data_IF_897230233726
#
_entry.id   IF_897230233726
#
_cell.length_a   1.000
_cell.length_b   1.000
_cell.length_c   1.000
_cell.angle_alpha   90.00
_cell.angle_beta   90.00
_cell.angle_gamma   90.00
#
_symmetry.space_group_name_H-M   'P 1'
#
loop_
_entity.id
_entity.type
_entity.pdbx_description
1 polymer ?
#
# COMPACT_ATOMS: atom_id res chain seq x y z
N UNK A 1 -24.10 -9.82 -24.27
CA UNK A 1 -23.68 -8.45 -24.64
C UNK A 1 -23.13 -7.95 -23.71
N UNK A 2 -21.54 -7.98 -23.35
CA UNK A 2 -20.89 -7.15 -22.10
C UNK A 2 -20.24 -5.88 -22.95
N UNK A 3 -20.17 -4.24 -22.15
CA UNK A 3 -19.23 -3.26 -22.47
C UNK A 3 -18.57 -3.49 -21.03
N UNK A 4 -17.10 -3.34 -21.55
CA UNK A 4 -15.64 -2.49 -20.41
C UNK A 4 -15.53 -1.26 -20.73
N UNK A 5 -15.69 -0.78 -19.53
CA UNK A 5 -15.40 0.69 -19.02
C UNK A 5 -16.40 1.66 -18.23
N UNK A 6 -16.05 2.47 -17.73
CA UNK A 6 -16.51 3.37 -16.90
C UNK A 6 -17.82 4.11 -17.61
N UNK A 7 -17.62 5.03 -18.62
CA UNK A 7 -17.74 6.05 -19.15
C UNK A 7 -19.35 6.15 -19.55
N UNK A 8 -20.20 5.11 -19.41
CA UNK A 8 -21.97 4.97 -20.14
C UNK A 8 -22.33 5.51 -19.45
N UNK A 9 -23.37 6.83 -19.38
CA UNK A 9 -23.92 7.30 -19.01
C UNK A 9 -25.28 6.62 -19.01
N UNK A 10 -25.82 6.51 -20.05
CA UNK A 10 -26.82 5.48 -20.41
C UNK A 10 -27.25 4.67 -19.57
N UNK A 11 -28.32 4.43 -18.94
CA UNK A 11 -29.06 3.89 -18.21
C UNK A 11 -29.37 2.11 -18.93
N UNK A 12 -29.86 2.50 -19.89
CA UNK A 12 -29.81 0.98 -20.55
C UNK A 12 -28.80 0.23 -21.28
N UNK A 13 -27.66 1.29 -21.58
CA UNK A 13 -26.50 0.54 -22.10
C UNK A 13 -25.88 0.26 -20.28
N UNK A 14 -25.91 0.59 -19.11
CA UNK A 14 -25.15 0.67 -18.16
C UNK A 14 -25.34 -0.88 -17.44
N UNK A 15 -26.46 -1.27 -17.76
CA UNK A 15 -26.85 -2.94 -17.42
C UNK A 15 -25.74 -3.91 -18.07
N UNK A 16 -25.49 -3.41 -18.90
CA UNK A 16 -24.55 -4.53 -20.02
C UNK A 16 -22.87 -4.06 -19.65
N UNK A 17 -22.41 -3.64 -18.46
CA UNK A 17 -21.63 -3.29 -18.18
C UNK A 17 -20.53 -4.55 -17.51
N UNK A 18 -19.38 -4.61 -17.52
CA UNK A 18 -18.82 -5.44 -16.91
C UNK A 18 -19.16 -5.17 -15.16
N UNK A 19 -18.51 -4.11 -15.16
CA UNK A 19 -19.14 -4.08 -12.82
C UNK A 19 -20.41 -5.07 -12.99
N UNK A 20 -21.68 -4.52 -13.42
CA UNK A 20 -22.75 -5.26 -13.37
C UNK A 20 -22.80 -6.46 -13.45
N UNK A 21 -21.73 -7.17 -14.84
CA UNK A 21 -21.81 -8.53 -15.09
C UNK A 21 -21.17 -9.08 -13.60
N UNK A 22 -20.11 -8.21 -13.19
CA UNK A 22 -19.17 -9.20 -12.16
C UNK A 22 -20.36 -8.99 -10.66
N UNK A 23 -20.92 -8.26 -10.48
CA UNK A 23 -22.01 -7.90 -9.42
C UNK A 23 -23.34 -9.21 -9.43
N UNK A 24 -23.99 -9.54 -11.01
CA UNK A 24 -24.82 -10.45 -11.39
C UNK A 24 -23.86 -11.81 -10.94
N UNK A 25 -22.83 -11.96 -11.32
CA UNK A 25 -22.17 -13.44 -10.96
C UNK A 25 -22.06 -13.62 -9.83
N UNK A 26 -21.55 -12.45 -8.79
CA UNK A 26 -21.59 -12.45 -7.43
C UNK A 26 -22.72 -13.21 -7.12
N UNK A 27 -23.89 -12.74 -6.89
CA UNK A 27 -25.28 -12.76 -6.88
C UNK A 27 -25.96 -14.08 -7.09
N UNK A 28 -25.72 -14.51 -8.31
CA UNK A 28 -26.34 -15.61 -8.86
C UNK A 28 -25.08 -16.32 -8.87
N UNK A 29 -23.90 -16.57 -8.04
CA UNK A 29 -23.33 -17.58 -8.04
C UNK A 29 -22.25 -18.37 -8.92
N UNK A 30 -22.39 -17.84 -10.33
CA UNK A 30 -22.55 -18.47 -11.54
C UNK A 30 -20.60 -18.55 -11.85
N UNK A 31 -19.71 -17.95 -10.88
CA UNK A 31 -18.15 -17.98 -11.29
C UNK A 31 -17.88 -19.44 -10.39
N UNK A 32 -17.06 -20.05 -11.23
CA UNK A 32 -16.02 -21.58 -10.61
C UNK A 32 -15.47 -20.83 -9.26
N UNK A 33 -16.14 -22.30 -8.14
CA UNK A 33 -15.61 -21.77 -7.11
C UNK A 33 -14.14 -21.55 -6.47
N UNK A 34 -13.61 -21.94 -7.25
CA UNK A 34 -12.16 -22.20 -7.09
C UNK A 34 -11.79 -20.47 -7.13
N UNK A 35 -12.44 -20.26 -8.32
CA UNK A 35 -11.97 -18.36 -8.59
C UNK A 35 -12.23 -17.89 -7.82
N UNK A 36 -13.49 -18.08 -7.59
CA UNK A 36 -14.00 -17.31 -6.17
C UNK A 36 -13.56 -16.66 -5.13
N UNK A 37 -13.40 -18.60 -4.67
CA UNK A 37 -12.66 -18.91 -3.08
C UNK A 37 -10.70 -18.25 -3.10
N UNK A 38 -10.20 -18.56 -4.08
CA UNK A 38 -9.02 -18.13 -4.14
C UNK A 38 -8.78 -16.82 -4.48
N UNK A 39 -10.18 -15.79 -4.97
CA UNK A 39 -9.73 -14.32 -4.81
C UNK A 39 -10.10 -13.55 -3.52
N UNK A 40 -10.98 -14.68 -2.99
CA UNK A 40 -11.42 -13.70 -1.48
C UNK A 40 -10.25 -14.34 -0.90
N UNK A 41 -9.39 -15.36 -0.63
CA UNK A 41 -8.30 -15.17 0.33
C UNK A 41 -7.25 -14.86 -0.13
N UNK A 42 -6.61 -14.48 -1.52
CA UNK A 42 -5.78 -13.72 -1.69
C UNK A 42 -6.20 -11.51 -1.79
N UNK A 43 -7.45 -11.60 -1.38
CA UNK A 43 -7.46 -9.77 -1.40
C UNK A 43 -7.45 -10.26 0.14
N UNK A 44 -7.87 -10.72 1.32
CA UNK A 44 -7.98 -10.86 2.29
C UNK A 44 -6.20 -11.18 3.21
N UNK A 45 -5.42 -11.73 2.34
CA UNK A 45 -3.61 -12.32 2.88
C UNK A 45 -3.72 -10.15 2.47
N UNK A 46 -3.80 -10.06 1.31
CA UNK A 46 -3.51 -8.95 0.35
C UNK A 46 -3.76 -7.53 1.74
N UNK A 47 -5.02 -7.19 2.25
CA UNK A 47 -5.75 -6.53 3.01
C UNK A 47 -4.49 -6.63 4.41
N UNK A 48 -4.21 -7.86 5.09
CA UNK A 48 -3.62 -8.07 6.05
C UNK A 48 -2.19 -7.60 5.78
N UNK A 49 -1.53 -8.27 4.93
CA UNK A 49 -0.26 -6.83 4.27
C UNK A 49 -0.03 -5.52 4.21
N UNK A 50 -1.25 -5.19 3.72
CA UNK A 50 -1.38 -3.96 3.51
C UNK A 50 -1.37 -2.56 5.26
N UNK A 51 -1.99 -3.70 5.95
CA UNK A 51 -2.44 -3.23 7.15
C UNK A 51 -0.91 -3.59 8.01
N UNK A 52 0.04 -4.70 8.04
CA UNK A 52 1.23 -4.73 8.85
C UNK A 52 2.01 -3.72 8.14
N UNK A 53 1.55 -3.99 6.91
CA UNK A 53 3.15 -2.50 6.08
C UNK A 53 2.71 -1.08 6.47
N UNK A 54 1.48 -0.66 6.74
CA UNK A 54 1.39 0.64 7.68
C UNK A 54 1.70 0.92 8.51
N UNK A 55 1.45 -0.45 9.60
CA UNK A 55 1.36 -0.86 10.98
C UNK A 55 3.29 -0.43 11.47
N UNK A 56 3.85 -0.99 10.16
CA UNK A 56 5.65 -1.22 10.82
C UNK A 56 6.54 0.20 10.18
N UNK A 57 5.26 0.91 9.01
CA UNK A 57 5.61 2.05 8.47
C UNK A 57 5.88 3.22 9.68
N UNK A 58 4.74 3.09 10.59
CA UNK A 58 4.79 3.84 11.38
C UNK A 58 5.36 3.87 12.77
N UNK A 59 5.76 2.54 13.17
CA UNK A 59 7.01 1.98 14.05
C UNK A 59 8.20 2.76 13.54
N UNK A 60 8.32 2.66 12.27
CA UNK A 60 9.71 2.97 11.93
C UNK A 60 9.54 4.90 11.94
N UNK A 61 8.64 5.15 11.69
CA UNK A 61 8.57 6.85 11.89
C UNK A 61 8.52 6.91 13.27
N UNK A 62 8.38 6.46 14.07
CA UNK A 62 8.32 6.59 15.55
C UNK A 62 10.05 6.16 16.38
N UNK A 63 10.33 5.82 15.37
CA UNK A 63 11.97 5.59 15.57
C UNK A 63 12.90 6.50 15.03
N UNK A 64 12.19 7.90 14.39
CA UNK A 64 12.63 9.11 13.59
C UNK A 64 12.37 10.07 14.35
N UNK A 65 11.19 10.06 15.29
CA UNK A 65 10.57 11.15 15.99
C UNK A 65 10.51 10.71 17.75
N UNK A 66 10.25 9.81 18.37
CA UNK A 66 10.49 9.36 19.54
C UNK A 66 11.37 8.22 20.26
N UNK A 67 11.72 8.63 22.03
CA UNK A 67 12.25 7.57 22.49
C UNK A 67 11.16 6.09 22.31
N UNK A 68 11.70 4.99 21.64
CA UNK A 68 11.07 3.58 21.58
C UNK A 68 11.23 2.84 23.36
N UNK A 69 9.80 2.75 23.71
CA UNK A 69 9.61 1.84 24.76
C UNK A 69 10.05 0.90 24.97
N UNK A 70 11.00 0.52 26.31
CA UNK A 70 11.78 -0.75 26.40
C UNK A 70 11.19 -2.12 25.85
N UNK A 71 9.92 -2.26 26.07
CA UNK A 71 9.26 -3.33 25.45
C UNK A 71 9.46 -3.59 24.25
N UNK A 72 9.55 -2.58 23.39
CA UNK A 72 9.47 -2.65 21.70
C UNK A 72 10.97 -3.85 21.51
N UNK A 73 11.99 -2.81 22.32
CA UNK A 73 12.98 -3.43 22.02
C UNK A 73 12.99 -5.37 22.52
N UNK A 74 12.46 -5.41 23.66
CA UNK A 74 12.34 -6.99 24.46
C UNK A 74 12.04 -7.83 23.61
N UNK A 75 10.71 -7.21 23.01
CA UNK A 75 9.63 -8.26 22.06
C UNK A 75 10.61 -9.02 20.61
N UNK A 76 11.70 -8.00 20.22
CA UNK A 76 12.23 -8.29 18.95
C UNK A 76 13.58 -8.77 19.11
N UNK A 77 13.90 -9.46 20.66
CA UNK A 77 15.44 -9.53 21.13
C UNK A 77 16.79 -8.42 20.95
N UNK A 78 16.11 -7.23 20.72
CA UNK A 78 17.27 -6.16 20.37
C UNK A 78 18.65 -6.12 21.21
N UNK A 79 17.99 -6.15 22.49
CA UNK A 79 19.37 -6.17 23.42
C UNK A 79 19.50 -7.11 24.26
N UNK A 80 21.04 -7.36 24.29
CA UNK A 80 21.74 -8.43 24.96
C UNK A 80 20.85 -8.43 26.29
N UNK A 81 20.92 -10.00 26.58
CA UNK A 81 20.25 -10.15 27.93
C UNK A 81 20.71 -9.81 29.14
N UNK A 82 21.46 -9.84 29.29
CA UNK A 82 22.77 -8.69 30.22
C UNK A 82 22.48 -7.29 30.50
N UNK A 83 22.73 -6.62 29.34
CA UNK A 83 22.02 -5.46 30.04
C UNK A 83 20.21 -5.02 30.19
N UNK A 84 18.96 -5.79 29.26
CA UNK A 84 18.14 -5.86 30.09
C UNK A 84 18.54 -6.76 31.92
N UNK A 85 19.18 -7.35 31.75
CA UNK A 85 18.98 -7.57 33.53
C UNK A 85 19.45 -6.99 34.29
N UNK A 86 20.34 -5.72 33.96
CA UNK A 86 20.94 -5.14 34.70
C UNK A 86 20.36 -3.68 35.02
N UNK A 87 19.26 -2.91 33.90
CA UNK A 87 18.65 -1.66 33.59
C UNK A 87 17.32 -2.51 34.26
N UNK A 88 16.80 -3.77 33.98
CA UNK A 88 15.33 -4.18 35.57
C UNK A 88 16.18 -4.48 36.54
N UNK A 89 17.43 -4.48 37.06
CA UNK A 89 17.26 -4.93 38.05
C UNK A 89 16.80 -4.48 39.62
N UNK A 90 16.88 -2.87 39.54
CA UNK A 90 16.29 -1.86 40.48
C UNK A 90 14.64 -1.91 40.25
N UNK A 91 14.42 -2.32 39.38
CA UNK A 91 12.64 -2.12 39.76
C UNK A 91 11.77 -3.26 39.17
N UNK A 92 10.76 -3.33 39.46
CA UNK A 92 9.36 -4.41 39.31
C UNK A 92 9.03 -4.50 37.75
N UNK A 93 8.56 -5.78 37.22
CA UNK A 93 8.51 -5.91 35.94
C UNK A 93 7.24 -5.13 35.33
N UNK A 94 6.74 -4.22 35.65
CA UNK A 94 5.48 -3.62 35.32
C UNK A 94 6.54 -1.89 35.01
N UNK A 95 7.78 -1.67 35.40
CA UNK A 95 8.66 -0.55 35.24
C UNK A 95 9.41 -0.43 34.20
N UNK A 96 9.41 -0.98 33.17
CA UNK A 96 10.39 -1.24 32.07
C UNK A 96 10.58 -0.01 31.39
N UNK A 97 9.62 0.44 30.85
CA UNK A 97 9.54 1.76 29.94
C UNK A 97 10.20 3.04 30.73
N UNK A 98 9.43 2.77 31.98
CA UNK A 98 10.29 4.29 33.04
C UNK A 98 11.22 3.75 33.57
N UNK A 99 11.88 2.99 33.75
CA UNK A 99 13.60 2.78 33.67
C UNK A 99 14.12 2.74 33.00
N UNK A 100 14.15 2.84 31.46
CA UNK A 100 14.91 3.42 30.38
C UNK A 100 14.85 4.93 30.37
N UNK A 101 13.55 5.18 30.60
CA UNK A 101 13.43 6.88 30.40
C UNK A 101 14.21 7.58 31.80
N UNK A 102 13.98 6.92 32.66
CA UNK A 102 14.98 7.16 33.80
C UNK A 102 16.43 7.05 33.52
N UNK A 103 17.04 5.80 32.99
CA UNK A 103 18.31 5.70 32.75
C UNK A 103 18.72 6.66 31.37
N UNK A 104 18.44 7.20 30.83
CA UNK A 104 18.38 8.30 29.39
C UNK A 104 18.30 9.35 30.18
N UNK A 105 17.89 9.76 31.76
CA UNK A 105 17.98 11.45 32.15
C UNK A 105 16.81 12.24 32.22
N UNK A 106 15.70 11.51 31.68
CA UNK A 106 13.92 12.21 31.50
C UNK A 106 13.66 12.61 32.92
N UNK A 107 13.94 11.98 33.91
CA UNK A 107 13.91 11.87 35.42
C UNK A 107 15.23 12.49 35.96
N UNK A 108 14.99 14.08 36.53
CA UNK A 108 16.72 14.27 37.00
C UNK A 108 16.52 13.85 38.21
N UNK A 109 15.18 13.75 39.27
CA UNK A 109 15.47 12.64 40.20
C UNK A 109 15.04 10.84 40.37
N UNK A 110 15.59 10.58 39.17
CA UNK A 110 14.88 9.25 39.17
C UNK A 110 15.88 8.53 39.59
N UNK A 111 17.40 8.72 39.81
CA UNK A 111 18.07 7.94 40.56
C UNK A 111 18.43 8.39 42.34
N UNK A 112 17.32 8.94 42.39
CA UNK A 112 17.24 9.53 44.00
C UNK A 112 16.07 9.25 44.22
N UNK A 113 15.35 8.57 43.81
CA UNK A 113 13.85 7.84 44.38
C UNK A 113 14.03 6.89 45.70
N UNK A 114 13.06 7.28 46.99
CA UNK A 114 13.49 6.26 47.86
C UNK A 114 11.87 5.47 47.28
N UNK A 115 12.41 4.30 48.45
CA UNK A 115 11.21 3.20 48.20
C UNK A 115 9.90 3.48 48.05
N UNK A 116 9.25 4.62 48.49
CA UNK A 116 8.21 5.19 48.42
C UNK A 116 7.14 5.47 47.01
N UNK A 117 7.78 5.74 46.11
CA UNK A 117 7.43 5.79 44.83
C UNK A 117 6.79 4.62 44.24
N UNK A 118 6.51 3.37 45.18
CA UNK A 118 6.29 1.72 45.00
C UNK A 118 4.59 1.54 45.12
N UNK A 119 3.70 2.51 45.69
CA UNK A 119 2.29 2.13 45.76
C UNK A 119 1.70 2.65 44.62
N UNK A 120 0.54 1.56 44.44
CA UNK A 120 0.13 1.26 42.84
C UNK A 120 -1.52 2.16 43.04
N UNK A 121 -1.48 3.35 44.37
CA UNK A 121 -3.23 3.47 44.19
C UNK A 121 -3.70 4.90 43.64
N UNK A 122 -2.55 5.69 43.10
CA UNK A 122 -3.59 6.66 42.06
C UNK A 122 -3.41 6.55 40.75
N UNK A 123 -4.02 5.52 40.01
CA UNK A 123 -4.12 5.67 38.44
C UNK A 123 -5.79 6.14 38.05
N UNK A 124 -6.00 7.17 37.38
CA UNK A 124 -7.55 6.92 36.69
C UNK A 124 -6.23 7.03 35.43
N UNK A 125 -7.21 5.60 35.23
CA UNK A 125 -7.03 5.60 33.16
C UNK A 125 -7.46 6.36 32.43
N UNK A 126 -7.08 8.03 32.05
CA UNK A 126 -7.19 8.57 31.10
C UNK A 126 -6.77 8.01 29.67
N UNK A 127 -7.43 7.60 29.06
CA UNK A 127 -7.82 7.74 27.33
C UNK A 127 -7.70 8.64 26.94
N UNK A 128 -7.29 9.47 25.94
CA UNK A 128 -7.35 10.68 25.17
C UNK A 128 -7.17 9.79 23.57
N UNK A 129 -7.33 10.64 22.65
CA UNK A 129 -7.48 10.28 21.15
C UNK A 129 -6.14 10.89 20.86
N UNK A 130 -6.33 10.15 19.25
CA UNK A 130 -4.83 10.28 18.50
C UNK A 130 -5.44 10.89 17.29
N UNK A 131 -5.47 12.63 17.03
CA UNK A 131 -5.90 12.83 15.91
C UNK A 131 -4.93 12.22 14.87
N UNK A 132 -5.50 11.57 13.82
CA UNK A 132 -4.45 10.91 12.28
C UNK A 132 -4.50 12.44 11.35
N UNK A 133 -3.36 12.86 11.61
CA UNK A 133 -3.14 13.14 10.36
C UNK A 133 -2.36 12.44 9.01
N UNK A 134 -3.63 12.35 7.95
CA UNK A 134 -2.91 12.00 6.64
C UNK A 134 -1.77 12.57 6.34
N UNK A 135 -0.75 12.07 6.33
CA UNK A 135 0.04 12.43 5.53
C UNK A 135 0.47 11.99 4.06
N UNK A 136 0.45 12.59 3.12
CA UNK A 136 -0.08 12.00 1.24
C UNK A 136 1.54 12.00 1.13
N UNK A 137 2.03 11.05 0.82
CA UNK A 137 3.14 10.92 0.31
C UNK A 137 3.23 10.59 -1.44
N UNK A 138 3.59 12.08 -1.81
CA UNK A 138 3.34 12.09 -3.65
C UNK A 138 4.80 11.41 -3.89
N UNK A 139 4.14 9.89 -4.06
CA UNK A 139 4.94 9.71 -5.50
C UNK A 139 5.01 9.86 -6.72
N UNK A 140 6.54 10.02 -7.53
CA UNK A 140 6.51 10.68 -8.89
C UNK A 140 5.80 10.12 -9.87
N UNK A 141 5.08 11.13 -10.14
CA UNK A 141 4.18 10.81 -11.61
C UNK A 141 4.97 10.34 -13.10
N UNK A 142 5.35 9.01 -12.51
CA UNK A 142 4.66 8.37 -14.15
C UNK A 142 3.18 8.38 -14.98
N UNK A 143 3.61 8.76 -16.20
CA UNK A 143 2.53 9.14 -17.03
C UNK A 143 1.42 8.30 -16.92
N UNK A 144 0.54 9.03 -16.03
CA UNK A 144 -0.61 8.97 -15.23
C UNK A 144 -1.91 8.38 -15.83
N UNK A 145 -2.64 7.41 -15.77
CA UNK A 145 -3.98 7.26 -16.68
C UNK A 145 -4.85 6.94 -15.02
N UNK A 146 -5.22 8.56 -14.71
CA UNK A 146 -6.28 8.69 -13.47
C UNK A 146 -7.65 7.65 -14.08
N UNK A 147 -7.79 6.97 -14.79
CA UNK A 147 -8.78 6.45 -15.27
C UNK A 147 -8.32 5.22 -14.42
N UNK A 148 -7.43 4.43 -14.65
CA UNK A 148 -7.18 2.81 -14.37
C UNK A 148 -6.88 2.64 -12.72
N UNK A 149 -6.31 3.93 -12.32
CA UNK A 149 -6.29 3.98 -10.58
C UNK A 149 -7.85 4.05 -10.30
N UNK A 150 -8.87 5.12 -10.67
CA UNK A 150 -10.04 5.02 -10.36
C UNK A 150 -11.16 3.46 -10.63
N UNK A 151 -11.00 3.02 -11.55
CA UNK A 151 -11.26 1.58 -11.79
C UNK A 151 -10.84 0.84 -10.94
N UNK A 152 -9.23 0.57 -10.83
CA UNK A 152 -8.80 -0.29 -9.66
C UNK A 152 -9.34 0.03 -8.09
N UNK A 153 -9.59 1.65 -7.62
CA UNK A 153 -10.23 1.50 -6.32
C UNK A 153 -11.06 1.21 -6.50
N UNK A 154 -12.37 1.41 -7.43
CA UNK A 154 -13.95 1.12 -7.74
C UNK A 154 -14.01 -0.47 -7.43
N UNK A 155 -12.88 -0.98 -7.78
CA UNK A 155 -12.79 -2.48 -7.64
C UNK A 155 -12.10 -3.09 -6.45
N UNK A 156 -11.36 -2.35 -5.86
CA UNK A 156 -11.48 -2.52 -4.47
C UNK A 156 -12.38 -1.94 -3.51
N UNK A 157 -12.96 -1.28 -3.55
CA UNK A 157 -14.29 -0.78 -2.98
C UNK A 157 -14.89 -1.82 -3.30
N UNK A 158 -15.77 -2.19 -4.62
CA UNK A 158 -16.46 -3.30 -4.10
C UNK A 158 -16.12 -4.77 -4.25
N UNK A 159 -14.93 -4.99 -3.98
CA UNK A 159 -14.39 -6.01 -3.47
C UNK A 159 -14.27 -6.31 -1.86
N UNK A 160 -13.84 -5.14 -1.01
CA UNK A 160 -14.23 -5.04 0.04
C UNK A 160 -15.21 -4.87 0.99
N UNK A 161 -15.92 -4.27 0.43
CA UNK A 161 -17.92 -4.12 0.71
C UNK A 161 -18.28 -5.47 0.86
N UNK A 162 -17.48 -6.55 -0.04
CA UNK A 162 -18.44 -8.28 0.60
C UNK A 162 -18.14 -8.63 1.81
N UNK A 163 -16.85 -8.08 2.88
CA UNK A 163 -16.71 -8.41 3.75
C UNK A 163 -17.26 -8.33 5.03
N UNK A 164 -18.83 -7.96 4.90
CA UNK A 164 -19.78 -7.63 5.59
C UNK A 164 -20.77 -9.03 5.99
N UNK A 165 -20.28 -10.19 5.05
CA UNK A 165 -20.89 -11.84 4.83
C UNK A 165 -19.57 -12.50 5.81
N UNK A 166 -19.66 -12.45 7.35
CA UNK A 166 -19.06 -13.38 7.95
C UNK A 166 -19.25 -14.58 7.61
N UNK A 167 -18.11 -15.56 7.38
CA UNK A 167 -17.80 -16.68 7.99
C UNK A 167 -17.64 -16.25 9.19
N UNK A 168 -18.01 -17.90 10.55
CA UNK A 168 -17.78 -17.13 11.94
C UNK A 168 -16.60 -18.21 11.92
N UNK A 169 -15.65 -17.56 12.22
CA UNK A 169 -14.18 -18.04 12.69
C UNK A 169 -13.66 -16.96 13.55
N UNK A 170 -13.92 -16.88 14.86
CA UNK A 170 -13.22 -15.97 15.88
C UNK A 170 -11.61 -16.02 15.23
N UNK A 171 -11.44 -14.50 15.08
CA UNK A 171 -10.10 -13.82 15.42
C UNK A 171 -9.72 -12.96 16.56
N UNK A 172 -9.87 -13.55 17.78
CA UNK A 172 -9.10 -12.81 18.83
C UNK A 172 -8.53 -11.61 17.79
N UNK A 173 -8.18 -10.42 17.36
CA UNK A 173 -7.85 -9.53 17.26
C UNK A 173 -7.38 -8.74 18.67
N UNK A 174 -5.94 -9.20 19.17
CA UNK A 174 -5.42 -9.15 20.48
C UNK A 174 -5.14 -7.12 20.08
N UNK A 175 -5.87 -6.73 20.42
CA UNK A 175 -5.95 -4.99 20.60
C UNK A 175 -4.98 -4.46 21.97
N UNK A 176 -3.45 -4.90 21.63
CA UNK A 176 -2.63 -4.59 22.18
C UNK A 176 -2.57 -2.95 21.66
N UNK A 177 -3.26 -1.89 22.67
CA UNK A 177 -2.98 -0.47 22.45
C UNK A 177 -1.65 0.12 22.76
N UNK A 178 -0.83 0.38 22.04
CA UNK A 178 0.08 1.24 21.65
C UNK A 178 0.01 2.73 22.29
N UNK A 179 0.14 3.34 23.60
CA UNK A 179 0.26 3.87 23.99
C UNK A 179 1.49 5.22 23.74
N UNK A 180 0.74 6.64 23.30
CA UNK A 180 1.75 7.89 23.90
C UNK A 180 1.89 8.08 25.26
N UNK A 181 2.88 8.39 26.02
CA UNK A 181 3.10 8.60 27.03
C UNK A 181 3.27 10.27 27.26
N UNK A 182 2.07 10.56 28.00
CA UNK A 182 2.28 12.32 28.03
C UNK A 182 2.56 12.46 29.47
N UNK A 183 3.89 12.76 30.03
CA UNK A 183 4.04 13.60 31.45
C UNK A 183 3.57 14.65 31.57
N UNK A 184 2.15 14.00 32.38
CA UNK A 184 1.26 15.29 33.07
C UNK A 184 1.09 15.09 34.66
N UNK A 185 1.43 15.31 35.65
CA UNK A 185 1.47 15.84 37.08
C UNK A 185 0.72 16.99 37.32
N UNK A 186 -0.47 17.58 37.76
CA UNK A 186 -0.91 18.78 37.81
C UNK A 186 -0.42 19.57 38.88
N UNK A 187 0.52 19.91 39.04
CA UNK A 187 0.80 21.09 40.27
C UNK A 187 2.04 22.29 39.57
N UNK A 188 1.87 22.24 38.14
CA UNK A 188 3.25 23.38 38.14
C UNK A 188 2.62 24.14 36.64
N UNK A 189 1.91 24.85 36.38
CA UNK A 189 1.37 25.37 35.07
C UNK A 189 2.46 26.47 34.84
N UNK A 190 3.80 26.70 35.41
CA UNK A 190 5.18 27.40 34.94
C UNK A 190 5.74 26.37 34.60
N UNK A 191 6.30 25.56 35.27
CA UNK A 191 7.57 24.75 35.18
C UNK A 191 7.53 23.72 34.10
N UNK A 192 5.90 23.06 33.89
CA UNK A 192 5.73 21.62 33.00
C UNK A 192 6.68 22.63 31.27
N UNK A 193 6.38 23.71 31.04
CA UNK A 193 6.54 24.42 29.63
C UNK A 193 8.37 23.67 29.62
N UNK A 194 8.96 24.27 30.39
CA UNK A 194 10.26 24.47 30.49
C UNK A 194 10.55 23.23 30.47
N UNK A 195 10.43 22.15 31.24
CA UNK A 195 10.54 20.85 30.88
C UNK A 195 9.95 19.94 29.78
N UNK A 196 8.91 20.36 29.24
CA UNK A 196 8.60 20.25 27.98
C UNK A 196 9.63 19.99 26.62
N UNK A 197 9.53 21.47 26.95
CA UNK A 197 10.70 22.01 25.56
C UNK A 197 12.39 21.47 25.65
N UNK A 198 12.54 20.76 27.35
CA UNK A 198 13.98 20.69 27.39
C UNK A 198 14.04 18.57 26.82
N UNK A 199 12.88 18.23 27.50
CA UNK A 199 12.57 16.88 26.50
C UNK A 199 12.60 16.22 25.24
N UNK A 200 11.73 17.90 24.50
CA UNK A 200 11.63 17.45 23.14
C UNK A 200 12.96 17.46 22.65
N UNK A 201 13.94 18.65 23.23
CA UNK A 201 15.68 18.75 22.55
C UNK A 201 16.14 17.22 22.71
N UNK A 202 16.18 17.08 24.13
CA UNK A 202 16.58 15.80 24.48
C UNK A 202 16.20 14.68 23.72
N UNK A 203 15.46 14.32 23.60
CA UNK A 203 14.88 13.64 22.55
C UNK A 203 15.41 13.79 20.56
N UNK A 204 15.75 14.79 20.48
CA UNK A 204 16.10 14.85 19.08
C UNK A 204 17.73 14.50 19.17
N UNK A 205 18.05 15.21 20.34
CA UNK A 205 19.54 14.77 20.45
C UNK A 205 19.65 13.57 20.47
N UNK A 206 19.46 12.67 21.25
CA UNK A 206 19.67 11.39 21.36
C UNK A 206 19.43 10.51 20.14
N UNK A 207 17.97 10.95 19.42
CA UNK A 207 17.38 10.34 18.05
C UNK A 207 18.51 11.01 16.77
N UNK A 208 18.80 12.03 16.63
CA UNK A 208 19.52 12.50 15.15
C UNK A 208 20.49 12.26 15.47
N UNK A 209 21.86 12.13 16.25
CA UNK A 209 23.08 11.74 16.48
C UNK A 209 23.16 10.08 16.50
N UNK A 210 24.27 9.80 15.01
CA UNK A 210 24.05 8.16 14.93
C UNK A 210 25.49 8.01 16.08
N UNK A 211 25.17 6.38 16.59
CA UNK A 211 26.39 5.76 17.25
C UNK A 211 27.30 5.88 16.93
N UNK A 212 28.52 5.67 17.74
CA UNK A 212 30.33 5.18 17.12
C UNK A 212 30.24 3.42 17.64
N UNK A 213 29.34 2.59 18.38
CA UNK A 213 29.22 1.60 18.41
C UNK A 213 28.79 0.38 17.69
N UNK A 214 29.72 -0.40 17.52
CA UNK A 214 29.26 -1.41 16.54
C UNK A 214 29.16 -3.05 17.71
N UNK A 215 28.67 -3.92 16.74
CA UNK A 215 29.09 -5.23 17.92
C UNK A 215 29.82 -5.70 18.80
N UNK A 216 31.39 -5.46 17.87
CA UNK A 216 32.31 -5.70 19.18
C UNK A 216 32.93 -4.68 19.97
N UNK A 217 32.77 -3.61 19.93
CA UNK A 217 32.47 -2.89 20.88
C UNK A 217 31.52 -2.65 22.27
N UNK A 218 30.48 -2.82 21.92
CA UNK A 218 29.18 -3.16 22.24
C UNK A 218 29.35 -4.74 23.72
N UNK A 219 30.20 -5.37 22.98
CA UNK A 219 30.71 -6.56 23.82
C UNK A 219 31.93 -6.23 25.03
N UNK A 220 32.46 -5.56 24.71
CA UNK A 220 33.37 -5.19 25.65
C UNK A 220 32.65 -3.41 26.75
N UNK A 221 31.57 -3.32 26.28
CA UNK A 221 30.79 -2.15 27.61
C UNK A 221 30.32 -3.35 28.90
N UNK A 222 30.53 -2.78 29.88
CA UNK A 222 30.19 -3.15 31.25
C UNK A 222 28.84 -3.41 31.35
N UNK A 223 28.58 -4.61 32.41
CA UNK A 223 27.12 -5.46 32.70
C UNK A 223 26.44 -4.56 32.83
N UNK A 224 27.07 -3.70 34.17
CA UNK A 224 26.18 -2.72 34.71
C UNK A 224 26.27 -1.03 33.74
N UNK A 225 25.01 -1.28 33.43
CA UNK A 225 24.14 -0.19 32.41
C UNK A 225 24.33 0.95 33.04
N UNK A 226 23.96 1.07 34.00
CA UNK A 226 24.38 2.26 35.38
C UNK A 226 25.07 3.12 35.76
N UNK A 227 26.46 2.27 35.32
CA UNK A 227 28.02 3.03 35.76
C UNK A 227 28.57 3.68 34.44
N UNK A 228 27.20 3.46 33.56
CA UNK A 228 27.90 4.60 31.98
C UNK A 228 27.45 5.87 32.27
N UNK A 229 28.36 6.28 31.95
CA UNK A 229 28.42 8.12 31.96
C UNK A 229 27.04 8.31 30.93
N UNK A 230 26.38 9.99 30.94
CA UNK A 230 25.43 9.70 30.20
C UNK A 230 25.62 9.72 28.65
N UNK A 231 26.92 10.31 27.98
CA UNK A 231 26.95 10.03 26.54
C UNK A 231 27.22 8.20 26.48
N UNK A 232 28.10 7.69 27.13
CA UNK A 232 27.79 6.39 27.04
C UNK A 232 26.05 5.65 27.08
N UNK A 233 25.26 6.24 27.51
CA UNK A 233 23.95 5.48 28.01
C UNK A 233 23.53 6.22 26.54
N UNK A 234 23.82 7.25 26.11
CA UNK A 234 22.76 7.70 24.91
C UNK A 234 23.55 6.68 23.80
N UNK A 235 24.95 6.31 23.51
CA UNK A 235 26.17 5.83 22.31
C UNK A 235 25.36 4.64 22.30
N UNK A 236 24.71 3.67 24.03
CA UNK A 236 24.51 2.39 23.89
C UNK A 236 23.11 2.42 22.96
N UNK A 237 22.07 3.31 23.69
CA UNK A 237 20.48 3.39 22.86
C UNK A 237 20.49 3.56 21.97
N UNK A 238 21.28 4.39 21.28
CA UNK A 238 21.53 4.80 19.39
C UNK A 238 21.82 3.34 18.80
N UNK A 239 22.30 2.58 19.87
CA UNK A 239 23.15 1.32 19.16
C UNK A 239 21.81 0.60 18.99
N UNK A 240 20.89 0.34 20.49
CA UNK A 240 19.61 -0.18 20.18
C UNK A 240 18.88 -0.07 19.38
N UNK A 241 18.61 1.57 19.00
CA UNK A 241 17.63 1.78 18.23
C UNK A 241 18.30 1.91 16.71
N UNK A 242 19.50 1.79 16.57
CA UNK A 242 20.18 1.26 15.32
C UNK A 242 19.47 -0.30 14.59
N UNK A 243 19.90 -0.98 15.50
CA UNK A 243 19.98 -2.61 15.23
C UNK A 243 18.02 -2.56 15.26
N UNK A 244 17.22 -2.01 16.07
CA UNK A 244 15.73 -1.88 15.89
C UNK A 244 15.43 -1.58 14.39
N UNK A 245 15.86 -0.30 14.17
CA UNK A 245 15.60 0.30 12.74
C UNK A 245 16.11 -0.71 11.42
N UNK A 246 16.97 -1.71 11.78
CA UNK A 246 17.71 -2.37 10.70
C UNK A 246 16.66 -3.61 10.91
N UNK A 247 16.16 -4.14 11.87
CA UNK A 247 15.45 -4.83 12.31
C UNK A 247 13.71 -5.14 11.49
N UNK A 248 13.37 -3.34 11.65
CA UNK A 248 12.09 -2.74 11.24
C UNK A 248 12.49 -3.01 9.52
N UNK A 249 13.70 -2.52 8.99
CA UNK A 249 13.10 -2.54 7.22
C UNK A 249 13.62 -3.55 7.22
N UNK A 250 14.01 -4.52 7.40
CA UNK A 250 13.95 -6.28 7.02
C UNK A 250 12.50 -6.67 7.30
N UNK A 251 12.09 -6.61 7.90
CA UNK A 251 10.29 -6.76 8.04
C UNK A 251 9.48 -6.41 6.92
N UNK A 252 9.80 -4.85 6.80
CA UNK A 252 9.13 -4.21 5.58
C UNK A 252 9.34 -4.43 4.29
N UNK A 253 10.66 -5.26 4.20
CA UNK A 253 11.32 -5.56 2.90
C UNK A 253 10.35 -7.10 2.87
N UNK A 254 10.36 -7.97 3.91
CA UNK A 254 9.83 -8.95 3.94
C UNK A 254 8.03 -8.96 3.50
N UNK A 255 7.87 -8.02 4.06
CA UNK A 255 6.22 -7.86 4.11
C UNK A 255 5.80 -7.07 2.64
N UNK A 256 6.58 -6.18 2.15
CA UNK A 256 6.54 -5.50 0.92
C UNK A 256 6.75 -6.78 -0.18
N UNK A 257 7.05 -7.43 -0.18
CA UNK A 257 7.60 -8.97 -1.30
C UNK A 257 6.40 -9.32 -0.98
N UNK A 258 5.86 -9.88 0.60
CA UNK A 258 4.42 -10.74 0.32
C UNK A 258 3.32 -9.92 0.29
N UNK A 259 3.34 -8.55 0.00
CA UNK A 259 1.93 -7.86 -0.48
C UNK A 259 2.28 -7.99 -2.11
N UNK A 260 3.40 -8.00 -2.76
CA UNK A 260 2.84 -7.45 -4.23
C UNK A 260 3.16 -9.18 -4.66
N UNK A 261 3.53 -10.00 -4.00
CA UNK A 261 2.86 -11.52 -4.28
C UNK A 261 1.73 -11.55 -3.97
N UNK A 262 0.71 -11.32 -3.44
CA UNK A 262 -0.62 -11.46 -2.75
C UNK A 262 -1.21 -10.35 -3.97
N UNK A 263 -0.77 -9.38 -4.35
CA UNK A 263 -1.15 -8.57 -4.69
C UNK A 263 -1.30 -8.95 -6.47
N UNK A 264 -0.51 -9.49 -6.88
CA UNK A 264 -0.14 -9.81 -8.18
C UNK A 264 -0.97 -10.97 -8.28
N UNK A 265 -1.08 -11.83 -7.39
CA UNK A 265 -1.89 -13.61 -8.02
C UNK A 265 -3.41 -12.99 -7.68
N UNK A 266 -3.49 -11.53 -7.13
CA UNK A 266 -5.22 -11.51 -7.01
C UNK A 266 -5.33 -10.80 -8.17
N UNK A 267 -4.55 -9.83 -9.02
CA UNK A 267 -4.87 -9.43 -10.43
C UNK A 267 -5.28 -10.60 -11.38
N UNK A 268 -4.37 -12.00 -11.33
CA UNK A 268 -4.55 -13.22 -11.78
C UNK A 268 -5.97 -13.48 -11.99
N UNK A 269 -6.35 -13.63 -10.65
CA UNK A 269 -7.93 -13.93 -10.65
C UNK A 269 -8.97 -12.98 -10.90
N UNK A 270 -8.55 -11.18 -10.41
CA UNK A 270 -9.25 -10.71 -11.61
C UNK A 270 -9.45 -11.25 -12.59
N UNK A 271 -7.81 -11.29 -13.86
CA UNK A 271 -8.42 -11.52 -14.61
C UNK A 271 -9.00 -12.61 -15.65
N UNK A 272 -8.28 -14.00 -14.37
CA UNK A 272 -9.88 -15.26 -14.55
C UNK A 272 -10.81 -14.62 -14.40
N UNK A 273 -11.54 -14.08 -13.30
CA UNK A 273 -12.93 -14.00 -13.13
C UNK A 273 -13.59 -13.01 -14.61
N UNK A 274 -12.97 -12.06 -15.10
CA UNK A 274 -12.98 -11.38 -16.21
C UNK A 274 -12.77 -11.69 -17.49
N UNK A 275 -12.29 -13.00 -17.89
CA UNK A 275 -12.48 -13.96 -18.85
C UNK A 275 -13.47 -14.85 -18.71
N UNK A 276 -14.13 -15.42 -17.53
CA UNK A 276 -15.20 -15.89 -17.49
C UNK A 276 -16.44 -15.18 -17.50
N UNK A 277 -16.34 -14.11 -17.17
CA UNK A 277 -17.58 -12.90 -17.82
C UNK A 277 -17.43 -13.00 -18.94
N UNK A 278 -16.48 -12.66 -19.51
CA UNK A 278 -16.30 -12.35 -21.22
C UNK A 278 -16.61 -13.49 -22.25
N UNK A 279 -16.31 -14.75 -21.88
CA UNK A 279 -15.85 -16.22 -22.90
C UNK A 279 -17.39 -16.18 -23.78
N UNK A 280 -18.38 -16.36 -22.97
CA UNK A 280 -19.67 -16.83 -23.36
C UNK A 280 -20.40 -15.75 -24.13
N UNK A 281 -19.95 -14.43 -23.95
CA UNK A 281 -20.79 -13.25 -24.53
C UNK A 281 -21.20 -13.38 -26.07
N UNK A 282 -21.73 -13.04 -27.13
CA UNK A 282 -21.94 -12.70 -28.15
C UNK A 282 -21.14 -11.21 -28.77
N UNK A 283 -21.41 -10.21 -27.90
CA UNK A 283 -20.79 -9.39 -28.10
C UNK A 283 -19.83 -8.79 -26.99
N UNK A 284 -18.51 -8.52 -26.91
CA UNK A 284 -17.82 -7.43 -25.88
C UNK A 284 -17.26 -6.48 -26.62
N UNK A 285 -17.55 -5.21 -26.07
CA UNK A 285 -17.54 -4.23 -26.75
C UNK A 285 -16.85 -2.74 -25.25
N UNK A 286 -15.46 -2.22 -26.13
CA UNK A 286 -14.64 -1.89 -25.39
C UNK A 286 -13.79 -0.30 -25.94
N UNK A 287 -13.37 0.30 -24.92
CA UNK A 287 -12.49 1.57 -25.96
C UNK A 287 -11.54 1.20 -25.78
N UNK A 288 -10.39 1.36 -26.90
CA UNK A 288 -9.09 1.25 -27.23
C UNK A 288 -7.73 0.96 -25.82
N UNK A 289 -8.66 1.68 -25.08
CA UNK A 289 -7.64 1.99 -23.44
C UNK A 289 -8.02 0.84 -23.12
N UNK A 290 -9.20 0.60 -22.91
CA UNK A 290 -9.64 -0.80 -22.58
C UNK A 290 -8.78 -2.21 -23.11
N UNK A 291 -8.98 -2.07 -24.52
CA UNK A 291 -8.54 -2.91 -25.12
C UNK A 291 -6.89 -3.33 -24.93
N UNK A 292 -6.00 -2.36 -25.05
CA UNK A 292 -4.65 -2.67 -24.10
C UNK A 292 -4.71 -3.09 -22.77
N UNK A 293 -5.59 -2.72 -22.00
CA UNK A 293 -5.56 -3.37 -20.38
C UNK A 293 -6.04 -4.82 -20.56
N UNK A 294 -6.61 -5.10 -21.28
CA UNK A 294 -7.42 -6.27 -21.27
C UNK A 294 -6.87 -6.97 -22.41
N UNK A 295 -5.56 -6.80 -22.97
CA UNK A 295 -4.87 -7.52 -23.81
C UNK A 295 -4.70 -8.99 -23.59
N UNK A 296 -4.37 -9.13 -22.43
CA UNK A 296 -4.22 -10.64 -22.27
C UNK A 296 -5.66 -11.41 -22.44
N UNK A 297 -7.10 -10.94 -22.19
CA UNK A 297 -8.11 -11.49 -21.90
C UNK A 297 -8.47 -11.66 -23.21
N UNK A 298 -8.02 -10.50 -24.68
CA UNK A 298 -8.36 -10.50 -25.50
C UNK A 298 -8.22 -12.14 -26.12
N UNK A 299 -6.90 -12.05 -26.07
CA UNK A 299 -5.75 -13.08 -26.80
C UNK A 299 -6.21 -14.53 -26.39
N UNK A 300 -7.09 -14.82 -24.85
CA UNK A 300 -8.06 -16.07 -24.57
C UNK A 300 -9.21 -15.78 -24.93
N UNK A 301 -9.76 -14.85 -25.49
CA UNK A 301 -11.21 -14.89 -26.15
C UNK A 301 -11.48 -15.37 -27.75
N UNK A 302 -9.76 -15.40 -28.32
CA UNK A 302 -9.68 -15.53 -29.48
C UNK A 302 -10.66 -14.98 -30.39
N UNK A 303 -11.23 -13.72 -30.08
CA UNK A 303 -12.16 -13.33 -31.32
C UNK A 303 -12.22 -13.48 -32.69
N UNK A 304 -13.02 -13.91 -33.78
CA UNK A 304 -12.98 -14.22 -34.75
C UNK A 304 -13.04 -12.68 -35.75
N UNK A 305 -14.09 -12.08 -35.02
CA UNK A 305 -14.54 -10.89 -36.25
C UNK A 305 -13.97 -9.63 -34.96
N UNK A 306 -13.56 -8.91 -34.93
CA UNK A 306 -12.77 -7.37 -34.58
C UNK A 306 -13.82 -6.01 -35.06
N UNK A 307 -14.26 -5.83 -34.85
CA UNK A 307 -14.93 -4.40 -35.22
C UNK A 307 -14.46 -3.10 -34.60
N UNK A 308 -13.89 -2.17 -35.54
CA UNK A 308 -13.35 -0.90 -35.14
C UNK A 308 -13.86 0.61 -35.38
N UNK A 309 -14.68 0.68 -34.61
CA UNK A 309 -15.24 2.39 -34.98
C UNK A 309 -14.21 3.46 -34.91
N UNK A 310 -14.48 4.60 -35.54
CA UNK A 310 -13.46 5.48 -35.59
C UNK A 310 -11.76 5.50 -36.20
N UNK A 311 -11.71 4.49 -36.80
CA UNK A 311 -10.58 3.49 -37.17
C UNK A 311 -9.48 4.26 -37.66
N UNK A 312 -9.83 5.53 -38.29
CA UNK A 312 -9.17 6.69 -38.41
C UNK A 312 -8.26 7.64 -37.83
N UNK A 313 -9.35 7.74 -36.58
CA UNK A 313 -8.36 8.76 -35.31
C UNK A 313 -7.64 7.53 -34.64
N UNK A 314 -7.62 6.33 -34.96
CA UNK A 314 -6.35 4.90 -33.43
C UNK A 314 -5.28 4.94 -34.41
N UNK A 315 -4.48 5.16 -33.34
CA UNK A 315 -2.93 4.50 -33.14
C UNK A 315 -3.44 3.21 -34.08
N UNK A 316 -2.83 2.65 -34.47
CA UNK A 316 -2.14 1.47 -35.60
C UNK A 316 -1.80 0.34 -34.17
N UNK A 317 -1.09 0.79 -33.37
CA UNK A 317 -0.55 -0.30 -32.60
C UNK A 317 -1.94 -0.63 -31.39
N UNK A 318 -2.46 0.07 -30.97
CA UNK A 318 -3.95 0.06 -30.51
C UNK A 318 -4.78 -1.08 -31.07
N UNK A 319 -4.58 -1.40 -32.36
CA UNK A 319 -5.95 -1.79 -32.99
C UNK A 319 -5.19 -3.12 -33.44
N UNK A 320 -3.47 -2.93 -33.60
CA UNK A 320 -2.69 -4.47 -33.78
C UNK A 320 -2.90 -5.29 -32.30
N UNK A 321 -2.55 -4.88 -31.35
CA UNK A 321 -2.75 -5.34 -30.03
C UNK A 321 -4.25 -5.83 -29.50
N UNK A 322 -5.20 -5.21 -30.02
CA UNK A 322 -6.35 -5.87 -29.83
C UNK A 322 -6.94 -7.19 -30.77
N UNK A 323 -6.07 -7.43 -31.66
CA UNK A 323 -6.49 -8.49 -32.44
C UNK A 323 -5.81 -9.84 -31.69
N UNK A 324 -6.20 -10.99 -32.34
CA UNK A 324 -6.41 -11.83 -31.09
C UNK A 324 -5.51 -13.15 -32.57
N UNK A 325 -4.23 -14.04 -32.80
CA UNK A 325 -4.36 -14.91 -33.35
C UNK A 325 -5.09 -15.95 -34.28
N UNK A 326 -6.55 -15.73 -33.77
CA UNK A 326 -7.61 -16.28 -34.34
C UNK A 326 -8.50 -15.33 -35.10
N UNK A 327 -8.46 -14.06 -35.35
CA UNK A 327 -8.86 -13.00 -35.50
C UNK A 327 -9.04 -13.39 -37.80
N UNK A 328 -10.42 -13.65 -37.78
CA UNK A 328 -10.54 -13.99 -39.29
C UNK A 328 -11.10 -12.61 -39.95
N UNK A 329 -11.79 -11.86 -39.40
CA UNK A 329 -12.37 -10.41 -39.60
C UNK A 329 -12.07 -9.15 -38.83
N UNK A 330 -11.66 -8.60 -39.68
CA UNK A 330 -10.77 -7.00 -39.27
C UNK A 330 -11.81 -6.22 -40.28
N UNK A 331 -12.56 -5.24 -39.52
CA UNK A 331 -13.72 -3.93 -40.06
C UNK A 331 -13.05 -3.15 -39.22
N UNK A 332 -12.84 -2.24 -40.15
CA UNK A 332 -12.38 -0.66 -40.21
C UNK A 332 -13.64 0.10 -40.41
N UNK A 333 -13.96 1.01 -39.11
CA UNK A 333 -14.56 1.64 -39.82
C UNK A 333 -14.69 3.66 -39.45
N UNK A 334 -14.11 4.38 -40.12
CA UNK A 334 -13.27 5.61 -40.06
C UNK A 334 -13.59 6.70 -41.44
N UNK A 335 -13.08 7.90 -40.86
CA UNK A 335 -12.87 9.06 -42.13
C UNK A 335 -11.24 9.71 -41.25
N UNK A 336 -10.53 8.72 -42.79
CA UNK A 336 -9.59 9.73 -42.79
C UNK A 336 -8.95 11.06 -43.54
N UNK A 337 -10.21 11.61 -43.85
CA UNK A 337 -9.98 12.84 -44.08
C UNK A 337 -10.52 13.72 -42.97
N UNK A 338 -10.78 13.44 -41.75
CA UNK A 338 -11.14 13.94 -40.39
C UNK A 338 -10.20 13.67 -39.78
N UNK A 339 -10.23 13.06 -38.36
CA UNK A 339 -8.90 13.61 -36.93
C UNK A 339 -8.37 12.06 -37.59
N UNK A 340 -7.01 12.56 -36.90
CA UNK A 340 -5.90 11.05 -36.68
C UNK A 340 -5.80 10.85 -35.67
N UNK A 341 -4.92 9.78 -35.28
CA UNK A 341 -4.07 9.85 -33.81
C UNK A 341 -3.05 11.16 -33.63
N UNK A 342 -3.34 11.37 -32.15
CA UNK A 342 -2.23 12.58 -31.85
C UNK A 342 -1.47 12.03 -30.75
N UNK A 343 -0.07 11.43 -31.47
CA UNK A 343 0.73 11.62 -30.35
C UNK A 343 1.39 12.56 -29.79
N UNK A 344 1.94 12.14 -28.24
CA UNK A 344 2.36 13.10 -27.55
C UNK A 344 3.64 14.07 -27.83
N UNK A 345 4.41 13.04 -28.20
CA UNK A 345 5.50 13.30 -29.10
C UNK A 345 5.68 13.47 -30.36
N UNK A 346 5.93 14.85 -30.80
CA UNK A 346 5.76 15.27 -32.57
C UNK A 346 6.59 15.26 -32.83
N UNK A 347 8.15 14.73 -32.51
CA UNK A 347 9.14 14.58 -33.53
C UNK A 347 9.11 12.90 -34.21
N UNK A 348 8.86 11.97 -32.86
CA UNK A 348 8.14 10.58 -32.90
C UNK A 348 7.14 10.26 -34.04
N UNK A 349 6.04 11.22 -34.71
CA UNK A 349 5.39 11.33 -35.33
C UNK A 349 5.75 11.66 -36.91
N UNK A 350 6.59 12.54 -36.93
CA UNK A 350 7.22 13.07 -38.12
C UNK A 350 8.49 12.18 -38.37
N UNK A 351 9.05 11.69 -37.43
CA UNK A 351 10.07 10.52 -37.97
C UNK A 351 9.39 9.06 -38.25
N UNK A 352 8.38 8.63 -37.38
CA UNK A 352 8.50 7.64 -37.48
C UNK A 352 6.59 7.18 -38.09
N UNK A 353 6.23 7.92 -38.24
CA UNK A 353 4.49 8.43 -38.84
C UNK A 353 4.09 7.31 -38.07
N UNK A 354 3.89 7.77 -36.56
CA UNK A 354 3.17 6.86 -35.88
C UNK A 354 2.10 7.77 -35.55
N UNK A 355 1.77 8.75 -35.92
CA UNK A 355 0.11 9.40 -36.16
C UNK A 355 -0.47 8.92 -37.79
N UNK A 356 -0.48 8.07 -38.69
CA UNK A 356 -0.72 7.25 -39.32
C UNK A 356 -1.68 6.14 -38.71
N UNK A 357 -3.06 6.21 -39.20
CA UNK A 357 -3.46 5.29 -38.77
C UNK A 357 -3.56 3.73 -39.25
N UNK A 358 -3.76 2.88 -39.11
CA UNK A 358 -3.85 1.29 -39.40
C UNK A 358 -4.64 1.56 -41.09
N UNK A 359 -5.69 2.37 -40.82
CA UNK A 359 -6.67 2.73 -41.73
C UNK A 359 -6.52 3.77 -42.78
N UNK A 360 -5.69 4.50 -42.63
CA UNK A 360 -5.45 5.74 -43.24
C UNK A 360 -4.06 4.84 -44.07
N UNK A 361 -3.05 4.18 -43.57
CA UNK A 361 -2.16 3.40 -44.85
C UNK A 361 -2.82 2.00 -44.86
N UNK A 362 -4.01 1.44 -44.83
CA UNK A 362 -4.39 0.62 -45.75
C UNK A 362 -4.83 1.47 -47.21
N UNK A 363 -5.56 2.60 -46.77
CA UNK A 363 -5.86 3.18 -48.22
C UNK A 363 -4.90 3.71 -48.96
N UNK A 364 -3.51 4.70 -48.22
CA UNK A 364 -2.76 4.83 -49.15
C UNK A 364 -1.96 3.49 -49.34
N UNK A 365 -2.10 2.44 -49.63
CA UNK A 365 -1.54 1.12 -49.91
C UNK A 365 -2.72 0.52 -51.34
N UNK A 366 -3.94 1.25 -51.36
CA UNK A 366 -5.05 0.99 -52.27
C UNK A 366 -5.55 -0.38 -52.02
N UNK A 367 -5.51 -0.59 -50.24
CA UNK A 367 -6.41 -1.65 -49.98
C UNK A 367 -8.07 -1.03 -50.83
N UNK A 368 -8.90 -2.39 -50.72
CA UNK A 368 -10.06 -2.30 -51.40
C UNK A 368 -11.43 -1.71 -50.11
N UNK A 369 -11.68 -0.40 -50.41
CA UNK A 369 -12.74 0.21 -49.19
C UNK A 369 -14.27 0.65 -49.85
N UNK A 370 -15.14 1.17 -49.15
CA UNK A 370 -16.22 1.03 -49.44
C UNK A 370 -16.73 2.39 -48.74
N UNK A 371 -16.95 3.48 -49.57
CA UNK A 371 -18.13 5.11 -49.10
C UNK A 371 -18.89 4.81 -49.10
N UNK A 372 -19.43 5.40 -47.95
CA UNK A 372 -20.99 5.38 -47.59
C UNK A 372 -21.24 7.15 -48.75
N UNK A 373 -22.31 7.05 -49.31
CA UNK A 373 -22.36 8.01 -50.27
C UNK A 373 -23.46 9.01 -49.98
N UNK A 374 -23.94 8.66 -49.08
CA UNK A 374 -25.63 9.34 -48.56
C UNK A 374 -25.35 9.61 -47.26
N UNK A 375 -25.40 10.99 -46.52
CA UNK A 375 -25.29 11.51 -45.84
C UNK A 375 -26.92 11.87 -44.68
#
# INVERSE_FOLDING_TARGET
IVRVGSRCQNPKIQQFSLKNARQRARENRSLPKDIFHEKQRMLAEKVAFEEALKSKQQEMEWTQTHIILFSSFTEHLIIDQRHISSLLAPFHEDMRDIALLGWLGFYPDFERIPDNFIHPENRETHVLPMETNDTMIEMQEDEFNEEDEEEERRRHDDDINLEEYEPTTGHLTDRRISSKVEISSRRARQTVQSQGNYNDRLIRYIIENPTTLNNETVNQINDNVWQLNEQERYDLYRYWLLKYRQHLQNSLDNQSREYNVAASILAEYRQKEDYYLLKDNIIVAMTTTCAAKYHNILEKLQSKIVIVEEAAAIFEAHIITALSTKCEHLILIGDHVQLKPNPSVYHLAVKYQIDVSLFERLIKNKFPNVRLNIQ
#
